data_IF_622472537778
#
_entry.id   IF_622472537778
#
_cell.length_a   1.000
_cell.length_b   1.000
_cell.length_c   1.000
_cell.angle_alpha   90.00
_cell.angle_beta   90.00
_cell.angle_gamma   90.00
#
_symmetry.space_group_name_H-M   'P 1'
#
loop_
_entity.id
_entity.type
_entity.pdbx_description
1 polymer ?
#
# COMPACT_ATOMS: atom_id res chain seq x y z
N UNK A 1 8.72 5.13 -90.21
CA UNK A 1 8.86 4.12 -89.59
C UNK A 1 10.06 4.73 -88.70
N UNK A 2 9.90 4.84 -87.51
CA UNK A 2 10.46 5.59 -86.60
C UNK A 2 10.37 5.04 -85.01
N UNK A 3 11.79 4.43 -85.03
CA UNK A 3 12.14 3.62 -83.42
C UNK A 3 11.58 3.95 -82.24
N UNK A 4 11.15 3.14 -81.56
CA UNK A 4 10.83 3.81 -80.30
C UNK A 4 11.95 2.83 -79.13
N UNK A 5 12.35 3.58 -78.23
CA UNK A 5 13.29 2.39 -77.34
C UNK A 5 12.40 2.42 -76.00
N UNK A 6 12.77 0.68 -75.74
CA UNK A 6 12.27 0.54 -74.65
C UNK A 6 13.11 0.84 -73.36
N UNK A 7 12.66 2.08 -72.91
CA UNK A 7 13.25 2.11 -71.48
C UNK A 7 13.32 0.77 -70.49
N UNK A 8 14.71 0.02 -70.35
CA UNK A 8 14.52 -0.91 -69.36
C UNK A 8 14.43 -0.12 -67.87
N UNK A 9 13.65 -0.55 -66.99
CA UNK A 9 12.72 0.13 -65.88
C UNK A 9 13.95 -0.61 -64.60
N UNK A 10 14.89 -0.31 -64.44
CA UNK A 10 15.84 -0.91 -63.60
C UNK A 10 14.53 -0.77 -62.24
N UNK A 11 14.20 -2.00 -62.07
CA UNK A 11 13.69 -1.80 -60.39
C UNK A 11 14.69 -1.80 -59.44
N UNK A 12 14.53 -0.65 -59.06
CA UNK A 12 15.27 -0.39 -57.49
C UNK A 12 14.26 -0.96 -56.14
N UNK A 13 14.84 -2.13 -55.68
CA UNK A 13 13.81 -2.93 -54.55
C UNK A 13 13.59 -1.52 -53.44
N UNK A 14 12.31 -1.25 -53.33
CA UNK A 14 12.42 -0.12 -52.68
C UNK A 14 12.26 -1.46 -50.61
N UNK A 15 13.43 -0.95 -50.14
CA UNK A 15 13.49 -1.26 -48.80
C UNK A 15 12.64 -0.98 -47.94
N UNK A 16 11.69 -1.25 -47.58
CA UNK A 16 9.86 -0.84 -46.76
C UNK A 16 11.30 -0.64 -45.52
N UNK A 17 10.92 0.93 -45.35
CA UNK A 17 11.30 1.41 -43.60
C UNK A 17 10.60 0.07 -42.69
N UNK A 18 11.40 0.44 -41.54
CA UNK A 18 11.53 -0.66 -40.17
C UNK A 18 11.15 0.43 -39.29
N UNK A 19 10.67 2.08 -39.82
CA UNK A 19 10.63 3.02 -38.62
C UNK A 19 8.89 2.78 -37.89
N UNK A 20 8.47 1.88 -37.39
CA UNK A 20 7.20 1.77 -37.50
C UNK A 20 6.91 0.66 -35.82
N UNK A 21 8.27 -0.20 -36.00
CA UNK A 21 7.96 -1.55 -35.30
C UNK A 21 9.05 -0.97 -33.85
N UNK A 22 9.97 0.51 -34.32
CA UNK A 22 11.05 1.03 -33.16
C UNK A 22 10.08 1.51 -32.22
N UNK A 23 8.66 2.16 -32.46
CA UNK A 23 8.09 2.83 -31.67
C UNK A 23 6.94 2.26 -30.38
N UNK A 24 6.99 0.57 -30.94
CA UNK A 24 5.97 -0.31 -30.05
C UNK A 24 7.60 -0.81 -28.92
N UNK A 25 8.59 -0.83 -29.04
CA UNK A 25 9.70 -1.20 -28.37
C UNK A 25 9.57 -0.27 -27.70
N UNK A 26 10.18 0.94 -27.47
CA UNK A 26 9.51 1.52 -26.25
C UNK A 26 8.69 1.70 -25.74
N UNK A 27 7.18 1.14 -25.77
CA UNK A 27 6.04 1.30 -25.16
C UNK A 27 6.24 0.21 -23.89
N UNK A 28 6.54 -0.69 -24.59
CA UNK A 28 6.60 -2.66 -23.99
C UNK A 28 7.66 -1.86 -23.02
N UNK A 29 8.93 -1.55 -23.16
CA UNK A 29 10.12 -1.28 -22.22
C UNK A 29 9.37 -0.41 -20.67
N UNK A 30 8.75 1.15 -21.10
CA UNK A 30 8.16 1.39 -20.46
C UNK A 30 6.86 1.02 -19.51
N UNK A 31 6.29 0.06 -20.03
CA UNK A 31 4.98 -0.94 -19.62
C UNK A 31 5.23 -1.68 -18.37
N UNK A 32 6.97 -1.57 -18.83
CA UNK A 32 7.19 -2.90 -17.50
C UNK A 32 8.20 -2.04 -16.15
N UNK A 33 9.07 -0.97 -16.76
CA UNK A 33 9.47 -0.07 -15.63
C UNK A 33 8.11 0.67 -14.70
N UNK A 34 6.94 1.13 -15.82
CA UNK A 34 5.98 0.88 -14.87
C UNK A 34 5.03 -0.04 -13.76
N UNK A 35 4.84 -0.76 -14.53
CA UNK A 35 4.43 -2.00 -13.81
C UNK A 35 5.30 -2.39 -12.54
N UNK A 36 6.86 -2.50 -12.52
CA UNK A 36 7.71 -2.76 -11.54
C UNK A 36 7.80 -1.78 -10.97
N UNK A 37 7.64 -0.21 -10.92
CA UNK A 37 7.82 0.70 -10.24
C UNK A 37 6.67 0.85 -9.44
N UNK A 38 5.39 0.34 -9.90
CA UNK A 38 4.22 0.86 -9.02
C UNK A 38 4.11 -0.20 -8.40
N UNK A 39 4.51 -1.91 -8.51
CA UNK A 39 4.50 -3.32 -7.78
C UNK A 39 5.28 -2.49 -6.69
N UNK A 40 6.27 -2.14 -6.59
CA UNK A 40 7.53 -1.88 -5.78
C UNK A 40 6.97 -1.11 -4.74
N UNK A 41 6.30 0.27 -5.06
CA UNK A 41 5.77 1.58 -4.66
C UNK A 41 4.74 0.55 -3.69
N UNK A 42 3.87 -0.03 -4.38
CA UNK A 42 2.55 -0.42 -3.73
C UNK A 42 3.09 -1.61 -2.46
N UNK A 43 4.28 -2.38 -3.14
CA UNK A 43 4.54 -3.32 -1.86
C UNK A 43 5.66 -2.78 -0.58
N UNK A 44 6.08 -1.68 -0.95
CA UNK A 44 6.65 -1.22 -0.02
C UNK A 44 5.76 -0.47 0.65
N UNK A 45 4.54 0.01 0.53
CA UNK A 45 3.33 1.07 1.28
C UNK A 45 2.80 -0.38 2.16
N UNK A 46 2.25 -1.35 1.62
CA UNK A 46 1.50 -2.22 1.85
C UNK A 46 2.38 -3.15 3.30
N UNK A 47 3.85 -3.27 2.41
CA UNK A 47 4.89 -4.14 3.65
C UNK A 47 5.09 -2.88 4.91
N UNK A 48 5.32 -1.73 4.74
CA UNK A 48 5.45 -0.18 5.60
C UNK A 48 4.50 -0.18 6.56
N UNK A 49 3.28 -0.12 6.37
CA UNK A 49 2.12 0.02 6.99
C UNK A 49 2.15 -1.62 7.78
N UNK A 50 2.14 -2.33 7.51
CA UNK A 50 2.21 -3.81 8.49
C UNK A 50 3.21 -3.58 9.08
N UNK A 51 4.50 -3.56 9.05
CA UNK A 51 5.11 -3.32 9.87
C UNK A 51 5.75 -2.34 10.71
N UNK A 52 4.83 -1.39 10.76
CA UNK A 52 4.45 0.00 11.67
C UNK A 52 3.54 -0.08 12.57
N UNK A 53 2.41 -1.12 12.10
CA UNK A 53 1.49 -1.84 13.12
C UNK A 53 2.52 -2.94 14.28
N UNK A 54 2.98 -3.48 13.32
CA UNK A 54 3.83 -4.51 14.68
C UNK A 54 4.50 -4.00 15.51
N UNK A 55 5.51 -3.12 14.97
CA UNK A 55 6.88 -1.93 16.06
C UNK A 55 5.68 -0.99 16.63
N UNK A 56 4.42 -0.65 16.78
CA UNK A 56 3.50 -0.09 17.42
C UNK A 56 2.98 -1.15 18.55
N UNK A 57 2.45 -2.12 18.34
CA UNK A 57 2.19 -2.99 18.98
C UNK A 57 3.19 -3.87 20.13
N UNK A 58 4.43 -3.76 19.67
CA UNK A 58 5.55 -4.27 20.29
C UNK A 58 5.81 -2.73 21.31
N UNK A 59 5.58 -1.87 20.99
CA UNK A 59 6.09 -0.46 22.12
C UNK A 59 5.25 -0.55 23.20
N UNK A 60 3.50 -1.18 22.97
CA UNK A 60 2.32 -0.80 23.33
C UNK A 60 2.84 -2.18 24.45
N UNK A 61 2.94 -3.68 23.90
CA UNK A 61 3.27 -4.19 24.93
C UNK A 61 4.02 -4.08 26.07
N UNK A 62 5.41 -3.37 25.63
CA UNK A 62 6.56 -3.23 26.21
C UNK A 62 6.25 -2.31 27.36
N UNK A 63 5.84 -1.32 26.85
CA UNK A 63 4.90 -0.09 28.01
C UNK A 63 3.77 -0.62 29.07
N UNK A 64 2.79 -1.55 28.26
CA UNK A 64 2.20 -2.21 29.46
C UNK A 64 2.60 -2.97 30.29
N UNK A 65 3.36 -3.94 30.02
CA UNK A 65 4.47 -4.52 30.82
C UNK A 65 5.13 -4.00 32.09
N UNK A 66 5.68 -2.81 31.29
CA UNK A 66 6.51 -1.21 32.73
C UNK A 66 5.59 -1.34 33.87
N UNK A 67 4.24 -0.93 32.85
CA UNK A 67 3.17 -0.32 33.63
C UNK A 67 2.72 -1.14 34.37
N UNK A 68 3.02 -2.34 34.56
CA UNK A 68 2.00 -3.55 35.47
C UNK A 68 2.92 -4.06 36.29
N UNK A 69 4.84 -3.80 36.22
CA UNK A 69 5.40 -3.57 37.51
C UNK A 69 5.40 -2.46 38.07
N UNK A 70 4.84 -0.95 38.09
CA UNK A 70 4.69 -0.08 38.54
C UNK A 70 3.97 -0.33 39.90
N UNK A 71 4.68 0.19 40.96
CA UNK A 71 3.83 0.18 42.34
C UNK A 71 2.27 0.73 42.37
N UNK A 72 1.34 -0.22 42.44
CA UNK A 72 -0.01 -0.24 42.51
C UNK A 72 -0.43 -1.00 43.76
N UNK A 73 -1.00 -0.26 45.06
CA UNK A 73 -1.52 -0.85 45.68
C UNK A 73 -2.32 -2.54 45.78
N UNK A 74 -2.64 -2.68 44.62
CA UNK A 74 -3.40 -4.45 44.79
C UNK A 74 -3.26 -4.44 43.10
N UNK A 75 -3.41 -6.09 43.10
CA UNK A 75 -3.04 -6.54 41.62
C UNK A 75 -4.27 -6.47 39.95
N UNK A 76 -5.93 -5.56 41.16
CA UNK A 76 -6.30 -5.67 39.81
C UNK A 76 -5.99 -4.08 39.37
N UNK A 77 -5.51 -3.08 40.14
CA UNK A 77 -5.67 -1.76 39.81
C UNK A 77 -4.00 -2.05 38.87
N UNK A 78 -3.45 -2.86 39.23
CA UNK A 78 -1.60 -3.03 38.25
C UNK A 78 -2.44 -3.48 36.73
N UNK A 79 -3.31 -4.34 36.78
CA UNK A 79 -4.06 -4.51 35.33
C UNK A 79 -4.52 -3.74 34.84
N UNK A 80 -5.11 -2.60 35.41
CA UNK A 80 -6.09 -1.89 34.73
C UNK A 80 -5.16 -0.75 34.43
N UNK A 81 -4.06 -0.26 35.18
CA UNK A 81 -3.29 0.97 34.44
C UNK A 81 -2.28 -0.02 33.31
N UNK A 82 -2.02 -1.13 33.49
CA UNK A 82 -1.04 -1.94 32.37
C UNK A 82 -1.59 -2.17 31.11
N UNK A 83 -3.79 -2.14 31.11
CA UNK A 83 -4.53 -1.99 29.78
C UNK A 83 -4.63 -0.87 29.26
N UNK A 84 -4.88 0.11 30.56
CA UNK A 84 -5.06 1.93 30.04
C UNK A 84 -3.51 2.06 29.24
N UNK A 85 -2.71 2.47 29.70
CA UNK A 85 -0.93 2.54 28.84
C UNK A 85 -1.13 1.89 27.71
N UNK A 86 -1.10 0.50 27.62
CA UNK A 86 -1.27 -0.26 26.71
C UNK A 86 -2.37 0.27 25.46
N UNK A 87 -3.68 0.75 25.81
CA UNK A 87 -4.99 0.99 24.98
C UNK A 87 -3.74 2.97 23.99
N UNK A 88 -3.67 3.53 25.47
CA UNK A 88 -3.76 4.83 24.64
C UNK A 88 -2.29 4.66 23.70
N UNK A 89 -1.70 3.82 24.31
CA UNK A 89 -0.05 3.41 22.32
C UNK A 89 -0.53 2.89 21.26
N UNK A 90 -1.37 2.42 21.47
CA UNK A 90 -2.28 1.66 20.25
C UNK A 90 -3.32 2.97 19.05
N UNK A 91 -3.87 3.71 20.30
CA UNK A 91 -4.72 4.62 19.48
C UNK A 91 -3.94 5.65 18.90
N UNK A 92 -2.65 6.10 19.14
CA UNK A 92 -2.22 7.48 18.55
C UNK A 92 -1.53 7.23 16.78
N UNK A 93 -1.97 6.26 16.40
CA UNK A 93 -1.96 5.77 15.17
C UNK A 93 -3.19 5.73 14.48
N UNK A 94 -4.09 4.94 14.70
CA UNK A 94 -5.55 4.99 14.35
C UNK A 94 -6.11 6.34 14.73
N UNK A 95 -6.99 6.28 13.44
CA UNK A 95 -8.10 7.50 13.44
C UNK A 95 -9.14 7.42 14.76
N UNK A 96 -9.36 7.78 16.04
CA UNK A 96 -10.30 8.03 17.06
C UNK A 96 -11.38 7.78 16.60
N UNK A 97 -11.60 8.36 14.82
CA UNK A 97 -13.37 8.64 14.23
C UNK A 97 -14.08 7.47 13.78
N UNK A 98 -12.81 6.33 13.40
CA UNK A 98 -13.58 4.59 14.19
C UNK A 98 -14.32 4.59 14.77
N UNK A 99 -13.78 4.65 16.09
CA UNK A 99 -14.23 4.51 18.02
C UNK A 99 -15.18 5.15 17.83
N UNK A 100 -16.40 5.98 17.01
CA UNK A 100 -17.83 6.59 17.81
C UNK A 100 -18.76 5.14 18.10
N UNK A 101 -18.63 5.11 19.46
CA UNK A 101 -19.31 4.17 19.90
C UNK A 101 -20.87 4.27 19.08
N UNK A 102 -21.46 3.78 18.68
CA UNK A 102 -23.10 4.05 18.54
C UNK A 102 -23.38 3.92 19.87
N UNK A 103 -24.16 4.61 20.61
CA UNK A 103 -24.54 4.54 21.71
C UNK A 103 -25.83 3.74 21.62
N UNK A 104 -25.64 2.41 22.20
CA UNK A 104 -26.46 1.37 22.45
C UNK A 104 -27.17 1.73 23.57
N UNK A 105 -27.70 3.19 23.47
CA UNK A 105 -28.44 3.81 25.18
C UNK A 105 -29.70 3.09 25.29
N UNK A 106 -30.12 2.03 24.73
CA UNK A 106 -31.68 2.48 24.12
C UNK A 106 -32.34 0.66 23.94
N UNK A 107 -31.64 -0.35 24.08
CA UNK A 107 -32.20 -1.04 23.45
C UNK A 107 -32.01 -2.62 24.90
N UNK A 108 -32.12 -1.96 25.84
CA UNK A 108 -31.79 -2.71 27.07
C UNK A 108 -33.10 -2.39 28.24
N UNK A 109 -33.48 -1.15 28.24
CA UNK A 109 -34.46 -0.59 29.17
C UNK A 109 -35.92 -0.65 28.73
N UNK A 110 -36.43 -1.64 27.66
CA UNK A 110 -37.66 -1.75 27.79
C UNK A 110 -37.94 -3.33 27.50
N UNK A 111 -38.26 -3.84 28.57
CA UNK A 111 -38.78 -5.27 28.41
C UNK A 111 -38.69 -5.85 29.88
N UNK A 112 -39.82 -6.00 30.64
CA UNK A 112 -39.70 -6.72 32.22
C UNK A 112 -39.25 -6.06 33.28
#
# INVERSE_FOLDING_TARGET
MTARPHLRQRRCPRLRPVARAQRGVYAIEFAFTFLLLFGLIYTIICYGILLTYRMALQNAAEEGARAALRYQPDITARLAEAENVARLRVQGWWPGALDAPEPKADLVQEGA
#
